data_IF_198385847365
#
_entry.id   IF_198385847365
#
_cell.length_a   1.000
_cell.length_b   1.000
_cell.length_c   1.000
_cell.angle_alpha   90.00
_cell.angle_beta   90.00
_cell.angle_gamma   90.00
#
_symmetry.space_group_name_H-M   'P 1'
#
loop_
_entity.id
_entity.type
_entity.pdbx_description
1 polymer ?
#
# COMPACT_ATOMS: atom_id res chain seq x y z
N UNK A 1 -13.85 22.20 -1.83
CA UNK A 1 -13.17 21.73 -0.91
C UNK A 1 -12.59 21.09 -1.00
N UNK A 2 -11.79 21.50 -1.25
CA UNK A 2 -10.96 20.81 -0.56
C UNK A 2 -10.97 19.72 0.24
N UNK A 3 -10.80 19.32 -0.36
CA UNK A 3 -10.75 18.45 0.62
C UNK A 3 -9.84 18.88 1.36
N UNK A 4 -9.85 18.68 2.25
CA UNK A 4 -9.37 18.53 3.37
C UNK A 4 -8.45 17.60 3.37
N UNK A 5 -8.53 16.50 3.11
CA UNK A 5 -8.18 15.50 3.39
C UNK A 5 -6.94 15.44 2.85
N UNK A 6 -6.21 16.51 2.46
CA UNK A 6 -4.90 16.73 1.78
C UNK A 6 -4.08 16.14 2.90
N UNK A 7 -2.71 16.05 2.87
CA UNK A 7 -1.75 15.77 3.30
C UNK A 7 -2.02 14.32 4.43
N UNK A 8 -2.84 13.71 3.96
CA UNK A 8 -2.55 12.52 4.70
C UNK A 8 -1.26 11.84 3.67
N UNK A 9 -0.49 10.79 4.93
CA UNK A 9 0.46 9.96 4.14
C UNK A 9 0.10 9.03 3.56
N UNK A 10 -1.29 8.56 3.48
CA UNK A 10 -1.48 7.63 2.93
C UNK A 10 -2.95 7.81 2.18
N UNK A 11 -2.92 7.01 1.24
CA UNK A 11 -4.92 7.70 0.66
C UNK A 11 -5.11 6.27 -0.54
N UNK A 12 -6.10 6.22 -0.66
CA UNK A 12 -7.20 4.77 -1.17
C UNK A 12 -7.21 5.24 -2.18
N UNK A 13 -6.49 6.32 -3.34
CA UNK A 13 -6.52 6.53 -4.70
C UNK A 13 -6.25 5.30 -5.34
N UNK A 14 -6.43 5.55 -6.33
CA UNK A 14 -5.37 4.06 -6.92
C UNK A 14 -3.83 4.09 -7.38
N UNK A 15 -3.36 3.12 -7.30
CA UNK A 15 -2.00 3.39 -7.61
C UNK A 15 -1.46 2.99 -8.98
N UNK A 16 -0.70 2.97 -9.14
CA UNK A 16 0.01 2.96 -10.45
C UNK A 16 0.90 2.12 -10.61
N UNK A 17 1.20 1.56 -11.90
CA UNK A 17 2.61 1.06 -11.52
C UNK A 17 3.34 1.54 -11.71
N UNK A 18 4.62 1.61 -10.84
CA UNK A 18 6.16 2.29 -10.39
C UNK A 18 5.19 3.26 -9.34
N UNK A 19 4.49 3.13 -8.85
CA UNK A 19 4.23 3.64 -7.19
C UNK A 19 4.83 3.26 -6.59
N UNK A 20 4.98 3.09 -5.65
CA UNK A 20 4.88 2.88 -4.22
C UNK A 20 3.81 3.26 -3.32
N UNK A 21 3.71 1.86 -2.64
CA UNK A 21 2.41 1.77 -1.63
C UNK A 21 2.88 0.75 -0.53
N UNK A 22 1.50 1.30 1.02
CA UNK A 22 1.74 0.40 1.85
C UNK A 22 0.60 -0.42 1.60
N UNK A 23 1.24 -1.89 1.83
CA UNK A 23 0.55 -2.67 2.27
C UNK A 23 0.02 -3.24 3.41
N UNK A 24 -1.01 -3.56 3.84
CA UNK A 24 -1.61 -3.97 5.12
C UNK A 24 -1.56 -5.15 5.18
N UNK A 25 -0.95 -6.08 6.13
CA UNK A 25 -1.23 -7.48 6.27
C UNK A 25 -2.54 -7.41 7.41
N UNK A 26 -3.58 -7.68 7.33
CA UNK A 26 -4.49 -8.00 8.39
C UNK A 26 -4.52 -9.53 8.21
N UNK A 27 -3.69 -10.16 8.36
CA UNK A 27 -4.26 -11.84 9.08
C UNK A 27 -3.01 -11.89 9.62
N UNK A 28 -1.82 -10.77 9.75
CA UNK A 28 -0.75 -10.96 11.09
C UNK A 28 -1.37 -9.58 11.74
N UNK A 29 -1.10 -9.98 13.11
CA UNK A 29 -1.43 -8.85 14.07
C UNK A 29 -0.31 -9.74 14.90
N UNK A 30 0.57 -8.65 15.55
CA UNK A 30 1.54 -8.71 16.70
C UNK A 30 1.01 -8.86 17.84
N UNK A 31 1.81 -9.34 18.96
CA UNK A 31 1.09 -9.07 20.36
C UNK A 31 0.78 -7.62 20.94
N UNK A 32 1.26 -7.17 20.18
CA UNK A 32 0.27 -5.90 20.77
C UNK A 32 -1.34 -5.38 19.89
N UNK A 33 -1.44 -6.42 18.87
CA UNK A 33 -2.79 -6.10 17.95
C UNK A 33 -2.24 -5.23 17.03
N UNK A 34 -1.23 -4.68 16.52
CA UNK A 34 -1.25 -3.93 15.46
C UNK A 34 -0.93 -4.85 14.47
N UNK A 35 -1.61 -4.72 13.35
CA UNK A 35 -0.88 -5.60 12.11
C UNK A 35 0.17 -4.88 11.21
N UNK A 36 0.39 -5.91 10.88
CA UNK A 36 1.75 -5.68 9.77
C UNK A 36 1.61 -4.86 8.86
N UNK A 37 2.46 -3.98 8.08
CA UNK A 37 2.31 -3.30 7.32
C UNK A 37 3.37 -3.25 6.60
N UNK A 38 3.76 -3.66 5.14
CA UNK A 38 5.21 -3.20 4.72
C UNK A 38 4.83 -2.15 3.50
N UNK A 39 6.11 -1.44 2.57
CA UNK A 39 6.22 -0.79 1.41
C UNK A 39 6.25 -2.06 -0.01
N UNK A 40 5.77 -1.70 -0.82
CA UNK A 40 6.29 -2.17 -2.15
C UNK A 40 6.00 -1.67 -3.26
N UNK A 41 6.72 -1.59 -4.32
CA UNK A 41 6.46 -1.02 -5.27
C UNK A 41 5.11 -1.87 -6.55
N UNK A 42 4.85 -1.18 -7.39
CA UNK A 42 3.50 -1.78 -7.95
C UNK A 42 4.28 -2.22 -9.06
N UNK A 43 4.53 -3.00 -9.63
CA UNK A 43 5.14 -4.02 -10.72
C UNK A 43 3.97 -4.23 -11.71
N UNK A 44 2.63 -4.09 -11.00
CA UNK A 44 1.34 -4.47 -12.61
C UNK A 44 0.20 -4.33 -11.67
N UNK A 45 -1.13 -4.36 -11.91
CA UNK A 45 -2.14 -4.20 -11.43
C UNK A 45 -3.15 -4.76 -12.24
N UNK A 46 -4.28 -5.28 -11.50
CA UNK A 46 -5.45 -5.57 -12.37
C UNK A 46 -6.57 -4.65 -11.58
N UNK A 47 -7.96 -5.27 -11.82
CA UNK A 47 -9.09 -4.52 -11.48
C UNK A 47 -8.76 -4.14 -9.90
N UNK A 48 -8.74 -5.71 -9.04
CA UNK A 48 -8.90 -5.76 -7.53
C UNK A 48 -7.30 -6.09 -7.34
N UNK A 49 -6.50 -6.78 -7.61
CA UNK A 49 -5.23 -7.05 -7.29
C UNK A 49 -4.13 -6.47 -7.55
N UNK A 50 -3.00 -5.84 -7.04
CA UNK A 50 -1.97 -5.54 -7.56
C UNK A 50 -0.85 -6.32 -7.18
N UNK A 51 0.20 -6.33 -8.14
CA UNK A 51 1.39 -7.51 -8.45
C UNK A 51 2.33 -6.28 -7.92
N UNK A 52 3.08 -6.50 -6.58
CA UNK A 52 4.02 -5.86 -5.64
C UNK A 52 5.00 -6.37 -5.50
N UNK A 53 6.14 -5.49 -5.54
CA UNK A 53 7.65 -5.94 -4.89
C UNK A 53 7.60 -5.64 -3.73
N UNK A 54 8.29 -6.37 -2.89
CA UNK A 54 8.61 -5.86 -1.46
C UNK A 54 9.66 -4.96 -1.59
N UNK A 55 9.79 -3.57 -0.75
CA UNK A 55 10.99 -3.13 -1.13
C UNK A 55 12.02 -3.64 -0.23
N UNK A 56 11.56 -4.26 1.10
CA UNK A 56 12.90 -4.46 2.10
C UNK A 56 13.80 -5.85 1.16
N UNK A 57 12.50 -6.48 0.65
CA UNK A 57 13.21 -7.59 0.27
C UNK A 57 13.43 -8.32 -0.97
N UNK A 58 12.89 -7.68 -1.83
CA UNK A 58 12.86 -7.81 -3.20
C UNK A 58 11.71 -8.91 -3.67
N UNK A 59 11.14 -9.24 -2.71
CA UNK A 59 10.27 -10.36 -3.09
C UNK A 59 8.66 -10.08 -3.70
N UNK A 60 8.08 -10.75 -4.59
CA UNK A 60 7.16 -10.21 -5.43
C UNK A 60 6.09 -11.09 -4.78
N UNK A 61 4.88 -10.49 -4.82
CA UNK A 61 3.76 -10.76 -4.40
C UNK A 61 2.47 -10.46 -5.17
N UNK A 62 1.39 -10.84 -4.81
CA UNK A 62 0.11 -10.06 -4.89
C UNK A 62 -0.36 -9.95 -3.91
N UNK A 63 -1.26 -8.78 -4.08
CA UNK A 63 -1.55 -7.71 -2.59
C UNK A 63 -3.09 -7.49 -2.94
N UNK A 64 -4.47 -7.53 -2.39
CA UNK A 64 -5.63 -6.86 -2.71
C UNK A 64 -5.31 -5.61 -2.33
N UNK A 65 -6.34 -4.92 -3.57
CA UNK A 65 -6.32 -3.61 -3.41
C UNK A 65 -6.85 -3.38 -2.30
N UNK A 66 -8.00 -3.50 -1.55
CA UNK A 66 -8.38 -3.19 -0.62
C UNK A 66 -7.65 -2.73 1.08
N UNK A 67 -6.76 -3.90 0.82
CA UNK A 67 -5.50 -3.80 1.86
C UNK A 67 -4.39 -2.85 1.23
N UNK A 68 -4.34 -2.31 0.12
CA UNK A 68 -2.97 -1.37 -0.70
C UNK A 68 -3.37 -0.15 -0.47
N UNK A 69 -2.75 0.90 0.31
CA UNK A 69 -2.98 2.64 0.26
C UNK A 69 -1.55 3.20 -0.64
N UNK A 70 -2.19 3.80 -1.73
CA UNK A 70 -0.93 4.64 -1.88
C UNK A 70 0.13 5.43 -1.13
N UNK A 71 1.25 4.97 -1.41
CA UNK A 71 2.00 6.26 -0.32
C UNK A 71 2.75 7.62 -1.12
N UNK A 72 1.75 8.52 -0.19
CA UNK A 72 1.89 9.80 -0.34
C UNK A 72 2.98 10.40 0.41
N UNK A 73 4.11 11.05 -0.19
CA UNK A 73 5.22 11.65 0.99
C UNK A 73 4.59 13.30 0.94
N UNK A 74 4.23 14.15 2.07
CA UNK A 74 3.58 15.11 2.45
C UNK A 74 4.82 15.83 2.85
N UNK A 75 4.56 17.28 2.48
CA UNK A 75 6.00 17.97 3.09
C UNK A 75 5.27 19.07 4.03
#
# INVERSE_FOLDING_TARGET
>A
MVDGRLGQGRSREHASVGDLVVCIDVARVDIHGHTRRFIGLVLDKSITIYKIQVVATGEELFWPETATYLWKETK
#
